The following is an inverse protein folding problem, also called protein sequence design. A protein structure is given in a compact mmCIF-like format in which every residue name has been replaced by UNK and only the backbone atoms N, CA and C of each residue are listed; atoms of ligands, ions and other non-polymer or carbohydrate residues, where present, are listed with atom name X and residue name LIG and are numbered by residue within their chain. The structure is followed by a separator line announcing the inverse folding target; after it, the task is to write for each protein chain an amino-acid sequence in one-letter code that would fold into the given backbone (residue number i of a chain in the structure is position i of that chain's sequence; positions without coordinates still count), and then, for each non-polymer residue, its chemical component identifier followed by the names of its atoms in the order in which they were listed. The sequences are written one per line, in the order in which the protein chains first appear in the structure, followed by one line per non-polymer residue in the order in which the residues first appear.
data_IF_397959901541
#
_entry.id   IF_397959901541
#
_cell.length_a   1.000
_cell.length_b   1.000
_cell.length_c   1.000
_cell.angle_alpha   90.00
_cell.angle_beta   90.00
_cell.angle_gamma   90.00
#
_symmetry.space_group_name_H-M   'P 1'
#
loop_
_entity.id
_entity.type
_entity.pdbx_description
1 polymer ?
#
# COMPACT_ATOMS: atom_id res chain seq x y z
N UNK A 1 -9.37 -28.50 76.18
CA UNK A 1 -9.11 -29.10 74.76
C UNK A 1 -9.80 -28.23 73.62
N UNK A 2 -8.63 -27.12 73.76
CA UNK A 2 -8.97 -25.78 72.85
C UNK A 2 -7.91 -25.14 72.38
N UNK A 3 -6.93 -26.01 71.96
CA UNK A 3 -5.79 -25.76 71.31
C UNK A 3 -4.78 -26.05 69.99
N UNK A 4 -5.97 -27.25 68.88
CA UNK A 4 -5.90 -27.56 67.99
C UNK A 4 -6.47 -27.18 67.00
N UNK A 5 -7.64 -26.05 67.55
CA UNK A 5 -8.42 -26.02 66.20
C UNK A 5 -8.32 -24.42 65.86
N UNK A 6 -7.48 -24.45 66.34
CA UNK A 6 -7.10 -22.27 65.62
C UNK A 6 -6.10 -22.04 65.03
N UNK A 7 -5.04 -23.66 64.60
CA UNK A 7 -3.95 -23.27 63.19
C UNK A 7 -4.55 -23.85 61.90
N UNK A 8 -6.18 -24.58 62.19
CA UNK A 8 -6.61 -24.93 60.85
C UNK A 8 -7.84 -23.70 60.18
N UNK A 9 -7.86 -22.88 61.16
CA UNK A 9 -8.76 -21.77 60.14
C UNK A 9 -8.28 -20.46 59.81
N UNK A 10 -6.53 -20.20 59.75
CA UNK A 10 -5.91 -19.09 59.16
C UNK A 10 -5.33 -19.20 58.64
N UNK A 11 -4.98 -20.52 57.51
CA UNK A 11 -4.65 -20.92 56.03
C UNK A 11 -5.75 -20.75 55.14
N UNK A 12 -6.90 -20.98 55.48
CA UNK A 12 -8.55 -20.59 54.66
C UNK A 12 -8.23 -19.23 54.45
N UNK A 13 -8.16 -17.98 54.83
CA UNK A 13 -8.68 -16.78 54.80
C UNK A 13 -7.71 -16.17 54.04
N UNK A 14 -6.43 -16.72 53.53
CA UNK A 14 -5.59 -15.91 52.29
C UNK A 14 -6.45 -16.52 51.22
N UNK A 15 -7.31 -16.08 50.59
CA UNK A 15 -7.65 -16.30 49.15
C UNK A 15 -7.62 -15.23 48.58
N UNK A 16 -5.95 -14.71 48.84
CA UNK A 16 -5.27 -13.53 48.12
C UNK A 16 -5.76 -13.10 46.75
N UNK A 17 -5.44 -11.97 46.63
CA UNK A 17 -5.60 -11.23 45.60
C UNK A 17 -4.34 -12.27 44.78
N UNK A 18 -4.51 -12.96 43.59
CA UNK A 18 -3.04 -13.49 43.15
C UNK A 18 -2.34 -12.34 42.68
N UNK A 19 -1.09 -12.94 43.69
CA UNK A 19 0.04 -11.95 42.71
C UNK A 19 0.33 -12.33 41.61
N UNK A 20 0.31 -11.59 40.81
CA UNK A 20 0.62 -12.06 39.39
C UNK A 20 1.67 -11.18 38.75
N UNK A 21 2.77 -12.73 38.50
CA UNK A 21 3.64 -12.40 37.83
C UNK A 21 3.64 -11.32 36.39
N UNK A 22 4.40 -10.84 36.12
CA UNK A 22 5.06 -9.95 34.69
C UNK A 22 5.85 -10.66 33.82
N UNK A 23 5.36 -10.46 32.37
CA UNK A 23 6.95 -10.77 31.65
C UNK A 23 7.05 -9.63 30.70
N UNK A 24 8.33 -9.64 30.66
CA UNK A 24 9.26 -8.34 29.97
C UNK A 24 10.20 -8.87 28.62
N UNK A 25 9.76 -8.60 27.46
CA UNK A 25 10.28 -9.07 26.54
C UNK A 25 10.71 -8.02 25.41
N UNK A 26 12.04 -7.79 24.91
CA UNK A 26 11.79 -6.79 23.47
C UNK A 26 11.58 -7.69 22.45
N UNK A 27 10.02 -7.49 21.89
CA UNK A 27 9.31 -7.99 20.61
C UNK A 27 10.38 -7.64 19.61
N UNK A 28 10.55 -8.74 19.00
CA UNK A 28 11.48 -8.52 17.53
C UNK A 28 10.45 -8.39 16.16
N UNK A 29 10.76 -8.05 15.07
CA UNK A 29 10.17 -8.28 13.72
C UNK A 29 10.91 -8.63 13.14
N UNK A 30 10.20 -9.84 12.41
CA UNK A 30 11.16 -10.92 11.63
C UNK A 30 10.52 -10.50 10.06
N UNK A 31 11.19 -10.36 9.13
CA UNK A 31 10.54 -9.95 7.62
C UNK A 31 10.42 -11.71 7.08
N UNK A 32 9.16 -11.57 6.54
CA UNK A 32 8.19 -12.50 6.36
C UNK A 32 9.68 -13.32 4.92
N UNK A 33 9.57 -12.08 4.07
CA UNK A 33 10.67 -12.96 2.86
C UNK A 33 11.81 -13.50 2.99
N UNK A 34 12.90 -12.55 4.26
CA UNK A 34 14.20 -12.90 4.64
C UNK A 34 13.52 -14.44 5.45
N UNK A 35 12.93 -14.56 6.01
CA UNK A 35 12.37 -15.89 7.06
C UNK A 35 12.20 -16.97 5.35
N UNK A 36 11.47 -16.19 4.59
CA UNK A 36 10.99 -17.57 3.30
C UNK A 36 12.41 -18.08 3.13
N UNK A 37 13.07 -16.86 2.74
CA UNK A 37 14.55 -17.30 1.95
C UNK A 37 15.55 -18.11 2.99
N UNK A 38 15.19 -18.51 3.82
CA UNK A 38 15.87 -19.32 4.81
C UNK A 38 16.13 -20.51 4.34
N UNK A 39 17.05 -21.64 4.49
CA UNK A 39 16.35 -23.25 4.46
C UNK A 39 16.14 -23.24 5.86
N UNK A 40 15.20 -24.57 5.32
CA UNK A 40 14.01 -24.84 6.29
C UNK A 40 14.45 -25.35 7.70
N UNK A 41 15.59 -25.66 7.93
CA UNK A 41 16.82 -25.44 9.29
C UNK A 41 16.71 -24.57 9.85
N UNK A 42 16.72 -23.71 9.29
CA UNK A 42 17.31 -22.33 9.50
C UNK A 42 16.12 -21.20 9.64
N UNK A 43 15.11 -21.70 9.56
CA UNK A 43 13.33 -21.17 9.44
C UNK A 43 13.12 -21.13 11.31
N UNK A 44 14.16 -20.37 12.11
CA UNK A 44 13.70 -20.27 13.82
C UNK A 44 13.56 -19.15 14.21
N UNK A 45 13.27 -18.87 15.33
CA UNK A 45 13.54 -17.54 16.26
C UNK A 45 14.24 -17.92 17.68
N UNK A 46 15.27 -18.09 17.61
CA UNK A 46 15.99 -17.66 19.11
C UNK A 46 15.87 -17.02 19.94
N UNK A 47 15.58 -17.84 21.78
CA UNK A 47 15.39 -16.80 22.44
C UNK A 47 16.87 -16.96 23.26
N UNK A 48 18.05 -16.06 23.08
CA UNK A 48 19.24 -16.21 23.79
C UNK A 48 19.62 -14.76 23.65
N UNK A 49 20.88 -14.51 24.83
CA UNK A 49 21.64 -13.07 25.02
C UNK A 49 22.44 -13.02 23.63
N UNK A 50 22.42 -14.11 22.82
CA UNK A 50 22.99 -13.62 21.10
C UNK A 50 21.98 -13.69 19.80
N UNK A 51 20.78 -14.45 20.10
CA UNK A 51 19.36 -14.76 19.27
C UNK A 51 18.85 -13.63 19.31
N UNK A 52 17.78 -13.51 18.71
CA UNK A 52 16.99 -12.74 18.29
C UNK A 52 16.30 -12.34 19.03
N UNK A 53 15.83 -12.83 19.95
CA UNK A 53 15.06 -12.30 21.26
C UNK A 53 16.08 -12.23 22.41
N UNK A 54 16.47 -10.87 22.36
CA UNK A 54 17.47 -11.19 23.92
C UNK A 54 17.02 -11.36 25.42
N UNK A 55 16.22 -10.55 25.59
CA UNK A 55 15.87 -10.22 27.23
C UNK A 55 14.73 -10.70 27.56
N UNK A 56 13.75 -12.27 27.36
CA UNK A 56 13.05 -12.59 27.68
C UNK A 56 12.86 -12.85 29.51
N UNK A 57 12.33 -12.04 30.27
CA UNK A 57 12.51 -11.82 31.44
C UNK A 57 10.94 -12.14 32.85
N UNK A 58 11.03 -12.80 33.48
CA UNK A 58 9.71 -13.04 34.26
C UNK A 58 9.94 -12.63 35.93
N UNK A 59 8.87 -11.54 35.97
CA UNK A 59 9.39 -10.98 37.17
C UNK A 59 8.11 -12.00 38.14
N UNK A 60 8.84 -12.24 39.75
CA UNK A 60 7.87 -12.85 40.43
C UNK A 60 7.04 -12.14 41.26
N UNK A 61 5.78 -12.34 41.19
CA UNK A 61 5.47 -11.56 42.31
C UNK A 61 4.91 -12.28 43.86
N UNK A 62 5.09 -13.83 43.75
CA UNK A 62 5.73 -14.76 44.87
C UNK A 62 6.38 -15.34 45.06
N UNK A 63 6.56 -15.81 46.21
CA UNK A 63 8.24 -16.78 46.18
C UNK A 63 7.80 -18.38 45.30
N UNK A 64 8.56 -18.68 44.35
CA UNK A 64 8.78 -20.14 44.28
C UNK A 64 8.98 -21.33 45.34
N UNK A 65 8.73 -22.33 45.87
CA UNK A 65 9.25 -23.42 46.70
C UNK A 65 9.38 -23.98 46.18
N UNK A 66 10.69 -25.09 46.77
CA UNK A 66 11.07 -26.45 46.15
C UNK A 66 9.84 -27.27 45.96
N UNK A 67 10.18 -27.72 44.68
CA UNK A 67 9.14 -28.93 43.60
C UNK A 67 7.93 -28.32 42.81
N UNK A 68 7.93 -26.96 43.18
CA UNK A 68 6.91 -26.41 42.27
C UNK A 68 7.29 -26.21 40.92
N UNK A 69 6.65 -25.88 39.59
CA UNK A 69 6.48 -26.06 38.42
C UNK A 69 6.36 -25.28 37.57
N UNK A 70 7.08 -24.18 37.31
CA UNK A 70 7.09 -22.84 36.32
C UNK A 70 6.64 -23.69 34.76
N UNK A 71 5.95 -23.48 34.73
CA UNK A 71 5.33 -23.54 32.48
C UNK A 71 5.47 -22.22 32.23
N UNK A 72 6.45 -22.32 31.14
CA UNK A 72 6.19 -21.16 29.83
C UNK A 72 5.13 -21.64 28.91
N UNK A 73 4.86 -20.47 28.65
CA UNK A 73 3.85 -21.06 26.84
C UNK A 73 4.01 -20.12 26.01
N UNK A 74 4.50 -20.50 24.59
CA UNK A 74 4.56 -19.78 23.51
C UNK A 74 3.36 -19.78 22.50
N UNK A 75 2.51 -19.14 22.13
CA UNK A 75 1.84 -19.36 21.54
C UNK A 75 2.32 -18.42 20.00
N UNK A 76 1.64 -18.90 18.56
CA UNK A 76 2.17 -18.50 17.49
C UNK A 76 3.40 -19.43 17.15
N UNK A 77 3.77 -20.49 17.83
CA UNK A 77 5.43 -21.31 17.79
C UNK A 77 5.47 -22.60 18.52
N UNK A 78 5.43 -23.81 18.06
CA UNK A 78 6.21 -24.72 18.65
C UNK A 78 8.02 -24.83 19.02
N UNK A 79 8.27 -25.53 20.14
CA UNK A 79 9.55 -25.34 20.51
C UNK A 79 10.55 -26.82 19.88
N UNK A 80 11.83 -26.37 19.49
CA UNK A 80 12.74 -27.30 18.92
C UNK A 80 12.56 -28.57 19.67
N UNK A 81 12.31 -29.44 20.06
CA UNK A 81 12.85 -30.69 20.63
C UNK A 81 14.61 -30.95 21.23
N UNK A 82 15.57 -30.03 20.28
CA UNK A 82 16.74 -30.16 20.38
C UNK A 82 17.23 -28.61 21.35
N UNK A 83 15.96 -28.26 21.26
CA UNK A 83 16.60 -26.73 22.14
C UNK A 83 17.39 -27.29 23.46
N UNK A 84 17.95 -26.42 24.44
CA UNK A 84 18.39 -26.34 25.96
C UNK A 84 18.19 -25.31 26.46
N UNK A 85 16.66 -25.08 27.06
CA UNK A 85 16.26 -23.64 27.52
C UNK A 85 17.32 -24.04 29.04
N UNK A 86 17.27 -22.46 29.54
CA UNK A 86 17.74 -22.42 30.94
C UNK A 86 17.38 -21.45 31.15
N UNK A 87 17.02 -21.20 32.45
CA UNK A 87 16.36 -20.32 33.28
C UNK A 87 17.66 -19.63 34.05
N UNK A 88 18.28 -18.63 34.40
CA UNK A 88 18.86 -17.93 35.09
C UNK A 88 18.43 -16.75 35.62
N UNK A 89 19.23 -16.73 37.00
CA UNK A 89 18.14 -15.58 38.23
C UNK A 89 19.33 -14.45 37.29
N UNK A 90 18.96 -13.34 37.27
CA UNK A 90 19.75 -11.94 36.95
C UNK A 90 20.46 -11.32 38.48
N UNK A 91 21.04 -11.77 38.84
CA UNK A 91 21.23 -11.89 40.11
C UNK A 91 23.11 -10.56 39.69
N UNK A 92 22.52 -9.40 40.33
CA UNK A 92 23.88 -8.08 40.15
C UNK A 92 24.38 -8.45 42.10
N UNK A 93 25.34 -9.17 41.55
CA UNK A 93 26.01 -9.09 42.81
C UNK A 93 26.30 -10.17 43.73
N UNK A 94 25.38 -11.18 44.16
CA UNK A 94 25.13 -12.13 44.80
C UNK A 94 24.89 -13.45 44.48
N UNK A 95 25.90 -14.37 44.56
CA UNK A 95 25.30 -15.70 43.70
C UNK A 95 24.58 -16.23 44.55
N UNK A 96 23.13 -16.15 44.10
CA UNK A 96 21.73 -17.31 44.48
C UNK A 96 22.55 -18.64 44.43
N UNK A 97 21.48 -19.07 45.81
CA UNK A 97 21.62 -20.84 45.82
C UNK A 97 20.63 -21.60 45.00
N UNK A 98 19.25 -20.34 44.47
CA UNK A 98 18.27 -20.85 44.03
C UNK A 98 18.09 -21.52 42.75
N UNK A 99 17.63 -22.18 42.12
CA UNK A 99 17.91 -22.73 40.58
C UNK A 99 17.13 -23.25 40.30
N UNK A 100 16.02 -23.42 38.96
CA UNK A 100 15.15 -23.86 38.03
C UNK A 100 15.95 -25.20 37.56
N UNK A 101 15.39 -26.04 37.04
CA UNK A 101 16.43 -27.55 36.15
C UNK A 101 14.94 -27.36 34.98
N UNK A 102 15.21 -27.28 34.05
CA UNK A 102 14.52 -27.32 32.28
C UNK A 102 14.30 -29.27 33.03
N UNK A 103 12.78 -28.75 33.19
CA UNK A 103 12.10 -30.42 33.43
C UNK A 103 12.13 -31.56 31.54
N UNK A 104 11.16 -30.80 31.41
CA UNK A 104 10.78 -31.01 29.79
C UNK A 104 9.87 -30.07 28.96
N UNK A 105 9.72 -30.19 27.44
CA UNK A 105 8.59 -30.07 26.81
C UNK A 105 7.59 -30.62 26.76
N UNK A 106 6.14 -30.09 27.05
CA UNK A 106 5.19 -30.62 28.10
C UNK A 106 4.43 -31.82 26.97
N UNK A 107 4.28 -32.83 27.02
CA UNK A 107 3.99 -33.79 26.64
C UNK A 107 2.44 -33.02 26.11
N UNK A 108 2.06 -33.17 24.71
CA UNK A 108 0.32 -33.33 24.57
C UNK A 108 0.41 -31.44 24.36
N UNK A 109 1.39 -30.44 24.75
CA UNK A 109 1.77 -29.24 24.47
C UNK A 109 2.90 -28.81 23.97
N UNK A 110 3.73 -29.14 22.63
CA UNK A 110 4.97 -28.80 22.19
C UNK A 110 5.14 -27.30 22.21
N UNK A 111 4.54 -26.54 22.42
CA UNK A 111 4.67 -25.15 22.83
C UNK A 111 4.88 -24.75 24.13
N UNK A 112 5.00 -25.48 25.32
CA UNK A 112 5.03 -25.01 26.60
C UNK A 112 6.65 -25.92 27.14
N UNK A 113 7.19 -24.88 27.92
CA UNK A 113 8.24 -25.58 28.44
C UNK A 113 7.99 -25.61 29.94
N UNK A 114 8.68 -26.64 30.84
CA UNK A 114 8.46 -26.88 31.96
C UNK A 114 9.55 -26.95 32.75
N UNK A 115 9.84 -25.76 33.93
CA UNK A 115 10.70 -25.82 34.92
C UNK A 115 10.87 -26.10 36.66
N UNK A 116 11.50 -27.08 36.77
CA UNK A 116 10.92 -27.41 38.31
C UNK A 116 12.09 -26.70 39.37
N UNK A 117 11.14 -26.44 40.26
CA UNK A 117 12.33 -25.52 41.32
C UNK A 117 13.21 -26.23 41.89
N UNK A 118 14.18 -26.09 42.11
CA UNK A 118 15.22 -27.07 42.94
C UNK A 118 15.18 -26.97 44.31
N UNK A 119 15.70 -25.24 44.14
CA UNK A 119 15.87 -24.06 45.56
C UNK A 119 14.65 -23.58 45.23
N UNK A 120 14.54 -22.99 46.97
CA UNK A 120 13.42 -21.86 46.51
C UNK A 120 13.53 -20.57 45.80
N UNK A 121 12.85 -19.80 45.67
CA UNK A 121 13.44 -18.91 44.59
C UNK A 121 12.20 -17.29 45.38
N UNK A 122 12.90 -16.57 45.58
CA UNK A 122 11.88 -15.58 46.58
C UNK A 122 11.47 -14.29 45.49
N UNK A 123 10.49 -14.19 46.01
CA UNK A 123 9.60 -12.93 44.89
C UNK A 123 10.79 -11.45 45.55
N UNK A 124 10.45 -10.53 44.67
CA UNK A 124 11.48 -9.48 45.00
C UNK A 124 10.20 -8.70 45.49
N UNK A 125 10.22 -8.34 47.04
CA UNK A 125 10.16 -7.38 48.10
C UNK A 125 9.63 -6.64 47.30
N UNK A 126 8.35 -5.80 47.29
CA UNK A 126 7.95 -4.15 47.05
C UNK A 126 8.55 -3.38 48.49
N UNK A 127 9.70 -3.86 49.26
CA UNK A 127 9.58 -2.76 50.13
C UNK A 127 11.08 -2.20 50.22
N UNK A 128 11.74 -1.32 49.00
CA UNK A 128 12.56 -0.60 49.13
C UNK A 128 13.59 -0.75 48.79
N UNK A 129 14.11 -1.81 48.86
CA UNK A 129 15.93 -1.92 48.83
C UNK A 129 15.91 -2.17 47.35
N UNK A 130 17.10 -1.97 46.52
CA UNK A 130 17.16 -2.30 45.44
C UNK A 130 17.99 -3.74 45.07
N UNK A 131 16.91 -4.61 45.28
CA UNK A 131 17.44 -5.86 44.93
C UNK A 131 16.71 -6.22 43.80
N UNK A 132 17.01 -5.37 42.64
CA UNK A 132 16.79 -5.78 41.33
C UNK A 132 17.71 -7.12 41.01
N UNK A 133 17.26 -7.96 41.48
CA UNK A 133 18.17 -8.91 41.22
C UNK A 133 17.45 -10.67 41.53
N UNK A 134 16.22 -10.93 41.48
CA UNK A 134 15.63 -11.89 41.27
C UNK A 134 15.06 -12.38 40.29
N UNK A 135 14.99 -11.72 38.72
CA UNK A 135 14.05 -11.86 37.63
C UNK A 135 14.81 -13.03 37.22
N UNK A 136 13.65 -13.75 36.84
CA UNK A 136 13.90 -15.14 35.86
C UNK A 136 14.14 -15.05 34.41
N UNK A 137 15.86 -14.73 34.09
CA UNK A 137 15.84 -14.62 32.87
C UNK A 137 15.34 -16.10 31.84
N UNK A 138 14.89 -15.94 30.71
CA UNK A 138 14.58 -17.36 29.62
C UNK A 138 15.71 -17.15 28.63
N UNK A 139 16.04 -18.14 28.16
CA UNK A 139 17.29 -18.18 27.47
C UNK A 139 17.42 -19.96 26.57
N UNK A 140 18.36 -20.00 25.44
CA UNK A 140 18.71 -21.47 24.75
C UNK A 140 16.84 -22.01 24.66
N UNK A 141 16.10 -21.20 23.74
CA UNK A 141 15.09 -21.69 23.49
C UNK A 141 14.20 -21.48 21.79
N UNK A 142 14.50 -22.55 21.45
CA UNK A 142 14.58 -22.31 19.30
C UNK A 142 13.12 -22.76 19.21
N UNK A 143 12.31 -21.55 18.53
CA UNK A 143 11.12 -21.15 18.64
C UNK A 143 10.92 -21.94 16.75
N UNK A 144 9.77 -22.91 16.83
CA UNK A 144 9.44 -23.33 15.25
C UNK A 144 7.86 -22.11 14.87
N UNK A 145 7.86 -21.16 14.16
CA UNK A 145 6.69 -20.25 14.26
C UNK A 145 6.02 -21.26 13.15
N UNK A 146 4.69 -21.49 13.65
CA UNK A 146 3.41 -22.05 12.81
C UNK A 146 3.01 -21.23 11.59
N UNK A 147 3.13 -20.36 11.77
CA UNK A 147 3.04 -19.59 10.54
C UNK A 147 4.33 -18.05 10.51
N UNK A 148 4.27 -17.79 9.30
CA UNK A 148 5.29 -16.23 9.00
C UNK A 148 4.76 -15.52 7.68
N UNK A 149 3.18 -15.58 8.20
CA UNK A 149 2.81 -14.30 7.39
C UNK A 149 2.53 -13.33 7.94
N UNK A 150 2.61 -12.15 7.00
CA UNK A 150 2.45 -10.41 7.42
C UNK A 150 1.40 -10.13 9.14
N UNK A 151 1.49 -9.57 10.14
CA UNK A 151 1.04 -9.69 10.98
C UNK A 151 0.68 -11.05 12.12
N UNK A 152 1.54 -12.20 11.97
CA UNK A 152 1.72 -13.27 12.50
C UNK A 152 2.43 -12.69 13.67
N UNK A 153 2.16 -12.95 15.29
CA UNK A 153 3.07 -13.03 16.22
C UNK A 153 3.21 -14.19 16.73
N UNK A 154 4.20 -14.59 17.73
CA UNK A 154 4.66 -14.91 18.72
C UNK A 154 4.83 -13.98 19.95
N UNK A 155 3.43 -14.87 20.86
CA UNK A 155 3.31 -14.47 22.42
C UNK A 155 3.73 -15.29 23.09
N UNK A 156 4.29 -15.24 24.38
CA UNK A 156 4.41 -16.00 25.59
C UNK A 156 3.45 -14.96 27.02
N UNK A 157 3.00 -16.84 27.63
CA UNK A 157 2.93 -16.47 29.19
C UNK A 157 3.69 -17.16 29.75
N UNK A 158 3.56 -17.33 31.23
CA UNK A 158 3.90 -18.07 32.29
C UNK A 158 3.05 -18.49 33.20
N UNK A 159 3.43 -19.36 33.95
CA UNK A 159 2.67 -19.93 35.68
C UNK A 159 3.16 -20.76 36.22
N UNK A 160 3.58 -20.56 37.74
CA UNK A 160 3.51 -21.45 38.13
C UNK A 160 2.37 -22.33 39.23
N UNK A 161 3.02 -23.90 39.30
CA UNK A 161 1.89 -24.55 39.95
C UNK A 161 2.90 -25.41 40.63
N UNK A 162 1.83 -24.94 42.45
CA UNK A 162 2.43 -25.58 43.63
C UNK A 162 2.57 -26.83 43.70
N UNK A 163 3.37 -27.42 43.92
CA UNK A 163 3.62 -29.04 44.74
C UNK A 163 2.50 -29.10 46.10
N UNK A 164 1.84 -28.19 46.26
CA UNK A 164 0.69 -27.63 47.07
C UNK A 164 -0.51 -27.94 46.42
N UNK A 165 -1.63 -29.15 46.64
CA UNK A 165 -2.89 -28.95 45.65
C UNK A 165 -3.14 -28.39 46.02
N UNK A 166 -3.71 -27.86 47.17
CA UNK A 166 -4.48 -26.63 47.71
C UNK A 166 -4.03 -25.01 47.57
N UNK A 167 -3.30 -24.88 47.08
CA UNK A 167 -2.62 -23.59 46.04
C UNK A 167 -3.27 -23.80 45.02
N UNK A 168 -2.52 -24.76 44.25
CA UNK A 168 -2.52 -25.27 42.62
C UNK A 168 -1.84 -24.10 42.13
N UNK A 169 -2.53 -23.33 40.60
CA UNK A 169 -1.87 -22.37 39.82
C UNK A 169 -1.93 -20.83 40.71
N UNK A 170 -0.42 -20.39 40.20
CA UNK A 170 -0.50 -18.93 41.00
C UNK A 170 0.68 -18.26 40.04
N UNK A 171 0.91 -17.24 40.38
CA UNK A 171 1.70 -16.79 39.68
C UNK A 171 1.75 -16.38 38.02
N UNK A 172 0.21 -16.09 37.58
CA UNK A 172 -0.51 -16.51 36.33
C UNK A 172 -0.54 -15.33 35.72
N UNK A 173 0.24 -15.03 34.57
CA UNK A 173 0.63 -14.42 33.54
C UNK A 173 -0.44 -14.04 32.32
N UNK A 174 -1.21 -13.44 32.54
CA UNK A 174 -2.93 -13.94 32.09
C UNK A 174 -3.07 -13.00 30.50
N UNK A 175 -1.98 -11.99 30.54
CA UNK A 175 -1.87 -11.49 29.39
C UNK A 175 -0.55 -11.36 28.55
N UNK A 176 -0.73 -12.21 27.42
CA UNK A 176 0.08 -12.69 27.17
C UNK A 176 1.11 -11.39 26.24
N UNK A 177 2.47 -11.75 25.84
CA UNK A 177 3.76 -10.57 26.25
C UNK A 177 4.28 -11.39 24.27
N UNK A 178 4.25 -10.20 23.41
CA UNK A 178 4.62 -10.25 22.24
C UNK A 178 6.35 -10.21 22.33
N UNK A 179 6.67 -11.13 21.88
CA UNK A 179 8.26 -11.93 21.40
C UNK A 179 8.75 -11.92 19.71
N UNK A 180 7.72 -11.95 19.31
CA UNK A 180 8.36 -11.61 17.80
C UNK A 180 6.74 -11.28 16.68
N UNK A 181 6.91 -10.87 15.86
CA UNK A 181 6.07 -10.36 14.60
C UNK A 181 6.62 -10.38 13.87
N UNK A 182 5.97 -10.88 12.95
CA UNK A 182 6.13 -11.07 11.04
C UNK A 182 5.73 -9.57 10.28
N UNK A 183 6.73 -9.14 9.53
CA UNK A 183 6.43 -8.47 8.19
C UNK A 183 6.65 -8.59 7.40
N UNK A 184 6.12 -7.83 6.23
CA UNK A 184 6.68 -7.97 4.96
C UNK A 184 7.86 -6.94 5.19
N UNK A 185 8.90 -7.50 4.70
CA UNK A 185 9.92 -6.30 4.45
C UNK A 185 9.94 -5.20 3.34
N UNK A 186 9.40 -5.54 2.47
CA UNK A 186 8.94 -4.19 1.39
C UNK A 186 7.72 -3.75 1.18
N UNK A 187 7.25 -2.22 1.87
CA UNK A 187 5.68 -2.00 1.25
C UNK A 187 5.86 -0.73 0.30
N UNK A 188 4.60 -0.20 0.06
CA UNK A 188 4.15 0.52 -0.88
C UNK A 188 3.38 1.27 -0.56
N UNK A 189 3.60 2.93 -0.75
CA UNK A 189 2.56 3.73 -0.53
C UNK A 189 2.21 4.57 -2.12
N UNK A 190 1.48 4.66 -2.49
CA UNK A 190 1.15 5.11 -3.88
C UNK A 190 0.66 6.77 -3.96
N UNK A 191 1.10 7.86 -4.30
CA UNK A 191 0.37 8.95 -4.60
C UNK A 191 0.10 8.80 -6.47
N UNK A 192 -1.35 8.18 -6.82
CA UNK A 192 -1.55 8.21 -8.43
C UNK A 192 -1.69 9.58 -8.98
N UNK A 193 -1.05 8.56 -10.07
CA UNK A 193 -1.56 9.48 -11.30
C UNK A 193 -3.17 9.84 -11.20
N UNK A 194 -3.46 11.44 -10.93
CA UNK A 194 -3.95 11.76 -11.18
C UNK A 194 -4.67 13.11 -12.53
N UNK A 195 -3.98 12.95 -13.46
CA UNK A 195 -4.12 14.09 -14.51
C UNK A 195 -5.14 13.79 -15.04
N UNK A 196 -6.16 15.13 -14.44
CA UNK A 196 -7.63 15.46 -15.39
C UNK A 196 -7.14 16.19 -16.76
N UNK A 197 -7.29 15.83 -17.83
CA UNK A 197 -7.26 16.23 -19.27
C UNK A 197 -8.11 17.09 -19.44
N UNK A 198 -7.41 18.47 -20.21
CA UNK A 198 -8.38 19.51 -20.31
C UNK A 198 -9.03 19.46 -21.78
N UNK A 199 -10.11 18.95 -22.30
CA UNK A 199 -10.66 19.01 -23.07
C UNK A 199 -11.29 20.11 -23.60
N UNK A 200 -11.35 21.76 -23.02
CA UNK A 200 -11.08 22.63 -23.55
C UNK A 200 -9.92 23.01 -24.83
N UNK A 201 -8.78 22.82 -23.79
CA UNK A 201 -7.69 23.02 -24.47
C UNK A 201 -7.44 21.54 -25.19
N UNK A 202 -8.12 21.63 -26.15
CA UNK A 202 -8.03 20.01 -27.29
C UNK A 202 -7.32 18.74 -26.59
N UNK A 203 -7.46 18.88 -25.18
CA UNK A 203 -6.65 17.85 -24.56
C UNK A 203 -4.90 17.73 -24.69
N UNK A 204 -4.94 19.01 -24.95
CA UNK A 204 -2.96 18.97 -24.96
C UNK A 204 -2.74 19.36 -23.52
N UNK A 205 -3.50 19.53 -23.04
CA UNK A 205 -2.49 19.47 -21.44
C UNK A 205 -3.55 19.32 -20.03
N UNK A 206 -2.98 18.43 -19.12
CA UNK A 206 -3.83 18.33 -17.96
C UNK A 206 -4.46 20.13 -17.28
N UNK A 207 -5.15 19.90 -16.18
CA UNK A 207 -6.01 20.74 -16.05
C UNK A 207 -4.89 21.86 -15.03
N UNK A 208 -4.16 21.08 -13.87
CA UNK A 208 -2.93 21.64 -12.90
C UNK A 208 -2.00 21.45 -13.19
N UNK A 209 -1.79 20.82 -13.84
CA UNK A 209 0.06 20.27 -14.01
C UNK A 209 0.53 20.72 -15.46
N UNK A 210 -0.12 21.18 -16.80
CA UNK A 210 0.17 21.71 -17.96
C UNK A 210 0.32 20.11 -18.85
N UNK A 211 1.49 19.73 -19.15
CA UNK A 211 2.04 18.73 -19.77
C UNK A 211 1.84 17.84 -19.16
N UNK A 212 2.44 17.99 -17.65
CA UNK A 212 3.15 16.82 -16.73
C UNK A 212 2.02 15.97 -16.22
N UNK A 213 2.46 14.89 -15.78
CA UNK A 213 2.02 13.59 -14.36
C UNK A 213 2.46 13.03 -13.41
N UNK A 214 2.12 13.15 -12.50
CA UNK A 214 3.56 12.42 -11.37
C UNK A 214 2.94 11.45 -10.54
N UNK A 215 3.37 9.91 -10.61
CA UNK A 215 3.10 9.06 -9.86
C UNK A 215 4.42 8.62 -8.55
N UNK A 216 4.09 9.17 -7.67
CA UNK A 216 5.07 9.26 -6.45
C UNK A 216 4.93 8.09 -5.61
N UNK A 217 6.27 6.57 -5.79
CA UNK A 217 5.80 5.77 -5.09
C UNK A 217 7.29 5.95 -3.83
N UNK A 218 6.15 5.32 -2.68
CA UNK A 218 6.98 6.04 -1.19
C UNK A 218 7.08 4.62 -0.84
N UNK A 219 8.23 4.29 -0.75
CA UNK A 219 8.94 2.81 0.17
C UNK A 219 9.04 3.10 1.51
N UNK A 220 9.02 1.64 2.19
CA UNK A 220 9.18 1.40 3.19
C UNK A 220 9.99 0.25 3.47
N UNK A 221 11.32 0.22 3.50
CA UNK A 221 12.15 -1.09 3.88
C UNK A 221 12.57 -1.19 5.27
N UNK A 222 11.90 -2.59 5.71
CA UNK A 222 11.97 -2.76 6.91
C UNK A 222 13.58 -3.57 6.66
N UNK A 223 14.34 -2.99 6.56
CA UNK A 223 15.72 -3.91 6.65
C UNK A 223 16.40 -3.95 7.94
N UNK A 224 16.08 -3.39 8.89
CA UNK A 224 16.36 -4.24 10.18
C UNK A 224 15.95 -4.77 10.81
N UNK A 225 14.69 -5.32 10.12
CA UNK A 225 14.03 -6.55 10.88
C UNK A 225 15.27 -8.07 10.69
N UNK A 226 14.96 -8.56 11.53
CA UNK A 226 15.37 -9.96 11.75
C UNK A 226 15.47 -10.62 10.31
N UNK A 227 16.22 -11.74 9.88
CA UNK A 227 16.40 -12.21 8.47
C UNK A 227 16.40 -11.47 7.03
N UNK A 228 16.37 -9.83 7.57
CA UNK A 228 15.66 -9.09 6.20
C UNK A 228 16.91 -9.30 5.30
N UNK A 229 16.20 -9.47 3.73
CA UNK A 229 16.93 -9.77 2.59
C UNK A 229 17.90 -8.09 2.42
N UNK A 230 19.04 -8.11 1.62
CA UNK A 230 19.85 -7.26 1.24
C UNK A 230 19.76 -6.87 -0.25
N UNK A 231 18.60 -6.07 -0.57
CA UNK A 231 17.79 -5.73 -1.53
C UNK A 231 18.73 -4.99 -2.40
N UNK A 232 18.75 -5.66 -3.56
CA UNK A 232 20.04 -4.94 -4.49
C UNK A 232 19.17 -4.53 -5.89
N UNK A 233 17.76 -4.41 -6.19
CA UNK A 233 17.24 -4.18 -7.37
C UNK A 233 15.87 -4.14 -6.81
N UNK A 234 15.17 -2.76 -6.99
CA UNK A 234 14.11 -2.51 -7.42
C UNK A 234 13.16 -2.54 -8.58
N UNK A 235 12.00 -3.22 -9.17
CA UNK A 235 11.42 -3.49 -10.45
C UNK A 235 10.02 -2.47 -9.97
N UNK A 236 10.31 -1.37 -10.79
CA UNK A 236 8.49 -1.07 -10.89
C UNK A 236 8.11 -1.51 -12.25
N UNK A 237 7.21 -2.18 -12.23
CA UNK A 237 6.55 -2.13 -13.42
C UNK A 237 5.06 -1.66 -13.80
N UNK A 238 4.66 -0.39 -14.65
CA UNK A 238 3.65 0.40 -14.33
C UNK A 238 3.01 -0.26 -16.30
N UNK A 239 2.03 0.08 -15.97
CA UNK A 239 1.14 -0.68 -17.41
C UNK A 239 -0.04 0.23 -17.43
N UNK A 240 -0.15 0.62 -18.46
CA UNK A 240 -1.17 1.75 -19.23
C UNK A 240 -2.11 0.61 -20.09
N UNK A 241 -3.09 1.65 -20.65
CA UNK A 241 -4.25 1.14 -21.64
C UNK A 241 -3.09 1.80 -23.43
N UNK A 242 -2.49 2.76 -23.40
CA UNK A 242 -1.91 3.21 -24.78
C UNK A 242 -0.78 4.29 -24.13
N UNK A 243 0.53 3.39 -24.23
CA UNK A 243 1.65 4.50 -24.32
C UNK A 243 2.05 4.60 -26.03
N UNK A 244 1.75 4.29 -26.73
CA UNK A 244 1.62 5.14 -28.39
C UNK A 244 1.53 6.29 -28.07
N UNK A 245 1.53 7.28 -27.67
CA UNK A 245 1.93 8.21 -27.52
C UNK A 245 3.24 8.78 -27.25
N UNK A 246 4.02 7.94 -26.74
CA UNK A 246 5.56 7.86 -26.61
C UNK A 246 6.32 8.18 -27.26
N UNK A 247 5.87 7.21 -28.57
CA UNK A 247 6.44 7.64 -29.92
C UNK A 247 6.29 8.86 -30.64
N UNK A 248 5.55 9.67 -30.08
CA UNK A 248 5.62 11.45 -30.56
C UNK A 248 6.58 12.05 -30.14
N UNK A 249 7.96 11.19 -29.43
CA UNK A 249 8.85 12.08 -29.05
C UNK A 249 10.21 11.64 -30.03
N UNK A 250 10.40 10.71 -31.04
CA UNK A 250 10.91 9.78 -32.07
C UNK A 250 10.99 11.73 -33.42
N UNK A 251 9.77 12.05 -33.15
CA UNK A 251 9.67 13.34 -34.24
C UNK A 251 10.70 14.03 -33.81
N UNK A 252 11.16 14.44 -35.22
CA UNK A 252 12.52 16.13 -35.10
C UNK A 252 11.52 16.86 -34.01
N UNK A 253 10.35 17.32 -34.26
CA UNK A 253 9.65 18.24 -33.59
C UNK A 253 10.04 18.04 -32.08
N UNK A 254 9.98 17.18 -31.46
CA UNK A 254 10.00 16.96 -30.17
C UNK A 254 11.26 16.27 -29.58
N UNK A 255 12.16 16.65 -30.29
CA UNK A 255 13.61 16.77 -30.53
C UNK A 255 14.14 14.77 -30.63
N UNK A 256 13.67 13.87 -31.19
CA UNK A 256 14.06 12.92 -31.85
C UNK A 256 14.59 12.86 -32.90
N UNK A 257 14.61 11.65 -33.92
CA UNK A 257 15.59 11.95 -35.37
C UNK A 257 14.85 11.09 -35.69
N UNK A 258 13.29 10.94 -35.97
CA UNK A 258 12.21 10.52 -37.11
C UNK A 258 12.83 9.31 -37.74
N UNK A 259 13.69 8.02 -36.90
CA UNK A 259 13.86 6.85 -37.71
C UNK A 259 13.08 5.98 -37.15
N UNK A 260 11.90 5.92 -35.92
CA UNK A 260 10.68 5.47 -36.46
C UNK A 260 11.06 4.08 -35.13
N UNK A 261 12.08 4.17 -34.09
CA UNK A 261 12.53 3.22 -33.33
C UNK A 261 12.35 4.75 -32.28
N UNK A 262 11.80 4.43 -30.92
CA UNK A 262 12.23 5.05 -29.53
C UNK A 262 13.59 4.30 -29.14
N UNK A 263 14.80 5.34 -28.74
CA UNK A 263 16.17 5.41 -28.09
C UNK A 263 15.65 6.14 -26.57
N UNK A 264 16.73 5.41 -25.73
CA UNK A 264 16.63 5.97 -24.25
C UNK A 264 16.50 7.48 -24.30
N UNK A 265 17.15 7.93 -25.12
CA UNK A 265 17.08 9.71 -24.54
C UNK A 265 15.73 10.22 -24.99
N UNK A 266 14.88 9.93 -25.95
CA UNK A 266 13.51 9.91 -26.39
C UNK A 266 12.46 9.22 -25.20
N UNK A 267 13.01 8.43 -24.90
CA UNK A 267 11.82 8.18 -23.82
C UNK A 267 12.24 8.53 -22.44
N UNK A 268 13.26 9.33 -22.18
CA UNK A 268 13.90 10.13 -21.59
C UNK A 268 12.98 11.18 -21.01
N UNK A 269 12.98 12.03 -22.52
CA UNK A 269 11.93 13.09 -22.35
C UNK A 269 10.38 13.00 -22.21
N UNK A 270 9.80 11.74 -22.53
CA UNK A 270 8.78 11.34 -22.03
C UNK A 270 8.31 10.85 -20.61
N UNK A 271 9.42 10.27 -20.17
CA UNK A 271 9.31 9.49 -18.91
C UNK A 271 10.44 9.77 -18.07
N UNK A 272 10.75 10.66 -17.14
CA UNK A 272 11.56 10.74 -16.49
C UNK A 272 11.32 10.24 -14.70
N UNK A 273 12.36 9.86 -14.23
CA UNK A 273 12.60 9.27 -12.90
C UNK A 273 13.30 10.19 -11.79
N UNK A 274 12.85 10.68 -10.80
CA UNK A 274 13.81 11.47 -9.63
C UNK A 274 13.66 10.49 -8.47
N UNK A 275 14.77 10.93 -7.95
CA UNK A 275 14.99 10.33 -6.66
C UNK A 275 15.79 10.98 -5.55
N UNK A 276 14.78 11.11 -4.10
CA UNK A 276 15.46 11.97 -2.99
C UNK A 276 17.14 11.44 -2.60
N UNK A 277 17.66 9.55 -3.26
CA UNK A 277 18.76 9.57 -2.48
C UNK A 277 19.83 8.73 -4.09
N UNK A 278 20.46 7.87 -3.46
CA UNK A 278 21.79 7.55 -4.63
C UNK A 278 21.25 6.12 -5.31
N UNK A 279 20.41 6.11 -5.18
CA UNK A 279 20.13 4.85 -6.48
C UNK A 279 20.24 5.46 -7.64
N UNK A 280 20.34 4.37 -8.82
CA UNK A 280 20.38 4.99 -10.30
C UNK A 280 19.13 3.91 -10.90
N UNK A 281 18.88 4.45 -11.72
CA UNK A 281 17.44 3.90 -12.53
C UNK A 281 17.40 3.84 -14.11
N UNK A 282 17.43 2.65 -14.70
CA UNK A 282 17.30 2.34 -16.30
C UNK A 282 15.67 2.13 -16.36
N UNK A 283 15.01 2.78 -17.56
CA UNK A 283 14.01 2.37 -17.90
C UNK A 283 13.94 1.49 -19.26
N UNK A 284 12.79 0.82 -19.19
CA UNK A 284 12.66 -0.05 -20.69
C UNK A 284 10.74 0.28 -20.67
N UNK A 285 10.33 0.61 -22.40
CA UNK A 285 9.22 0.35 -22.91
C UNK A 285 8.51 -0.70 -23.38
N UNK A 286 7.88 -1.49 -23.45
CA UNK A 286 7.21 -2.77 -24.42
C UNK A 286 6.14 -1.81 -24.78
N UNK A 287 5.75 -1.34 -26.16
CA UNK A 287 4.64 -1.01 -26.43
C UNK A 287 3.88 -2.05 -27.50
N UNK A 288 3.87 -3.37 -27.43
CA UNK A 288 3.38 -4.29 -27.40
C UNK A 288 2.57 -4.63 -26.16
N UNK A 289 2.97 -4.58 -25.14
CA UNK A 289 2.34 -4.85 -24.11
C UNK A 289 2.16 -3.40 -23.07
N UNK A 290 2.03 -2.53 -23.79
CA UNK A 290 2.06 -1.29 -23.23
C UNK A 290 2.60 -1.01 -21.18
N UNK A 291 3.78 -1.72 -21.44
CA UNK A 291 4.56 -1.61 -19.97
C UNK A 291 5.73 -1.39 -19.94
N UNK A 292 5.88 -0.07 -18.87
CA UNK A 292 6.99 0.86 -18.75
C UNK A 292 7.67 -0.37 -17.44
N UNK A 293 8.74 -0.91 -17.84
CA UNK A 293 9.64 -0.81 -16.51
C UNK A 293 10.57 -0.02 -16.23
N UNK A 294 11.00 0.45 -14.77
CA UNK A 294 12.01 0.46 -14.46
C UNK A 294 12.83 0.32 -13.23
N UNK A 295 14.18 -0.55 -13.82
CA UNK A 295 14.49 -1.19 -12.69
C UNK A 295 15.39 0.34 -12.09
N UNK A 296 15.32 -0.48 -10.49
CA UNK A 296 16.44 0.96 -9.41
C UNK A 296 17.30 0.18 -9.03
N UNK A 297 18.61 0.36 -9.28
CA UNK A 297 19.95 -0.24 -8.75
C UNK A 297 20.08 0.10 -7.11
N UNK A 298 20.10 -0.34 -6.36
CA UNK A 298 20.50 -0.37 -5.10
C UNK A 298 21.58 -0.03 -4.62
N UNK A 299 22.05 1.56 -4.46
CA UNK A 299 23.30 1.93 -4.08
C UNK A 299 23.53 2.54 -2.15
N UNK A 300 24.71 2.34 -2.01
CA UNK A 300 24.78 2.14 -0.22
C UNK A 300 23.99 1.43 0.44
N UNK A 301 23.49 0.57 0.25
CA UNK A 301 22.72 -0.94 0.81
C UNK A 301 21.46 -0.21 1.28
N UNK A 302 20.67 1.05 0.94
CA UNK A 302 19.10 1.20 1.62
C UNK A 302 18.60 1.50 0.20
N UNK A 303 17.39 0.76 -0.01
CA UNK A 303 16.51 1.29 -0.37
C UNK A 303 15.65 3.02 -0.40
N UNK A 304 15.59 3.94 -1.43
CA UNK A 304 15.39 5.24 -1.95
C UNK A 304 14.05 5.11 -1.14
N UNK A 305 13.89 5.82 -0.31
CA UNK A 305 12.19 5.64 0.11
C UNK A 305 11.17 6.57 -0.75
N UNK A 306 11.74 7.34 -2.01
CA UNK A 306 10.96 7.93 -2.62
C UNK A 306 11.32 8.10 -3.73
N UNK A 307 10.28 7.37 -4.51
CA UNK A 307 10.32 7.55 -6.19
C UNK A 307 9.36 8.24 -7.02
N UNK A 308 9.59 9.46 -7.49
CA UNK A 308 8.88 10.21 -8.71
C UNK A 308 9.02 9.45 -10.44
N UNK A 309 7.77 9.30 -10.47
CA UNK A 309 8.27 9.10 -11.41
C UNK A 309 6.85 10.11 -12.53
N UNK A 310 7.86 10.96 -13.38
CA UNK A 310 6.73 11.65 -13.99
C UNK A 310 6.79 11.47 -15.78
N UNK A 311 5.29 11.43 -15.87
CA UNK A 311 4.88 11.59 -17.44
C UNK A 311 5.07 12.67 -17.87
N UNK A 312 5.58 13.24 -19.19
CA UNK A 312 5.66 14.00 -19.88
C UNK A 312 4.99 13.62 -21.18
N UNK A 313 3.65 14.41 -21.64
CA UNK A 313 2.94 14.27 -22.73
C UNK A 313 3.45 15.91 -23.94
N UNK A 314 3.70 15.31 -24.90
CA UNK A 314 3.73 16.45 -25.67
C UNK A 314 2.60 17.40 -25.93
N UNK A 315 3.09 18.66 -26.06
CA UNK A 315 1.59 19.79 -25.54
C UNK A 315 1.38 20.17 -27.22
N UNK A 316 1.91 19.18 -28.44
CA UNK A 316 1.19 19.60 -29.93
C UNK A 316 0.41 18.13 -30.00
N UNK A 317 0.22 16.80 -29.05
CA UNK A 317 -0.52 16.28 -29.02
C UNK A 317 -1.75 16.26 -27.93
N UNK A 318 -2.52 14.94 -28.42
CA UNK A 318 -4.29 14.94 -27.33
C UNK A 318 -3.99 13.72 -26.44
N UNK A 319 -3.70 14.63 -25.14
CA UNK A 319 -3.12 13.09 -24.21
C UNK A 319 -4.78 12.23 -24.22
N UNK A 320 -4.06 10.72 -24.28
CA UNK A 320 -5.22 10.15 -23.89
C UNK A 320 -5.60 10.28 -22.58
N UNK A 321 -7.25 9.39 -22.59
CA UNK A 321 -7.86 8.92 -21.61
C UNK A 321 -7.09 7.39 -21.15
N UNK A 322 -6.82 7.47 -19.92
CA UNK A 322 -6.01 5.76 -19.34
C UNK A 322 -6.03 5.64 -18.09
N UNK A 323 -6.32 4.55 -17.94
CA UNK A 323 -6.03 3.77 -16.25
C UNK A 323 -4.38 3.21 -16.53
N UNK A 324 -3.77 3.37 -15.08
CA UNK A 324 -2.67 3.09 -14.59
C UNK A 324 -2.83 2.02 -13.65
N UNK A 325 -2.08 0.80 -13.45
CA UNK A 325 -2.16 0.05 -13.07
C UNK A 325 -0.01 -0.63 -12.63
N UNK A 326 0.03 -0.73 -11.28
CA UNK A 326 1.25 -1.27 -11.32
C UNK A 326 1.61 -2.64 -11.07
N UNK A 327 3.37 -3.32 -10.84
CA UNK A 327 3.81 -4.10 -9.59
C UNK A 327 5.05 -3.43 -9.25
N UNK A 328 5.25 -3.79 -8.03
CA UNK A 328 6.72 -3.36 -7.18
C UNK A 328 7.04 -4.62 -6.26
N UNK A 329 8.35 -4.40 -6.88
CA UNK A 329 8.83 -6.05 -6.40
C UNK A 329 10.65 -5.77 -6.34
N UNK A 330 10.92 -5.73 -5.04
CA UNK A 330 12.64 -5.70 -4.54
C UNK A 330 13.44 -6.86 -4.55
N UNK A 331 14.54 -7.38 -4.96
CA UNK A 331 15.31 -8.56 -5.31
C UNK A 331 16.76 -8.27 -4.65
N UNK A 332 16.77 -9.26 -3.70
CA UNK A 332 18.61 -9.82 -3.57
C UNK A 332 19.40 -10.28 -4.51
N UNK A 333 19.09 -11.19 -5.88
CA UNK A 333 19.33 -11.57 -6.63
C UNK A 333 18.76 -13.25 -6.88
N UNK A 334 18.42 -13.70 -5.83
CA UNK A 334 17.49 -14.71 -5.20
C UNK A 334 16.29 -14.82 -5.16
N UNK A 335 15.66 -14.34 -4.02
CA UNK A 335 14.36 -14.10 -3.61
C UNK A 335 13.79 -12.71 -3.61
N UNK A 336 12.59 -12.63 -3.57
CA UNK A 336 11.83 -11.42 -4.34
C UNK A 336 10.95 -10.51 -2.92
N UNK A 337 10.94 -9.59 -2.33
CA UNK A 337 9.84 -8.86 -2.06
C UNK A 337 9.19 -7.99 -2.52
N UNK A 338 7.84 -7.84 -2.59
CA UNK A 338 6.38 -7.64 -3.51
C UNK A 338 5.98 -6.80 -2.59
N UNK A 339 6.14 -5.48 -2.63
CA UNK A 339 5.52 -4.22 -1.93
C UNK A 339 4.28 -3.90 -2.39
N UNK A 340 4.30 -3.73 -4.11
CA UNK A 340 2.46 -3.54 -4.86
C UNK A 340 2.60 -4.93 -5.77
N UNK A 341 1.60 -5.66 -5.56
CA UNK A 341 1.15 -6.94 -6.64
C UNK A 341 0.87 -6.75 -7.91
N UNK A 342 1.20 -7.24 -9.10
CA UNK A 342 0.55 -6.92 -10.52
C UNK A 342 -0.96 -6.28 -10.74
N UNK A 343 -1.06 -5.49 -11.34
CA UNK A 343 -2.56 -4.62 -11.02
C UNK A 343 -3.15 -3.68 -10.32
N UNK A 344 -1.97 -3.55 -8.98
CA UNK A 344 -2.39 -2.41 -8.29
C UNK A 344 -2.89 -1.27 -8.96
N UNK A 345 -4.37 -0.72 -8.47
CA UNK A 345 -4.21 0.58 -9.46
C UNK A 345 -3.16 1.65 -9.40
N UNK A 346 -2.82 2.44 -9.61
CA UNK A 346 -1.55 3.81 -9.32
C UNK A 346 -2.34 4.59 -10.14
N UNK A 347 -3.83 4.82 -10.25
CA UNK A 347 -4.49 6.30 -10.99
C UNK A 347 -5.30 6.26 -12.03
N UNK A 348 -5.38 7.33 -12.85
CA UNK A 348 -5.92 7.52 -14.51
C UNK A 348 -5.55 8.48 -14.56
N UNK A 349 -5.45 9.01 -15.88
CA UNK A 349 -5.85 10.19 -16.66
C UNK A 349 -7.42 10.02 -17.15
N UNK A 350 -8.10 11.14 -16.57
CA UNK A 350 -9.40 10.99 -16.92
C UNK A 350 -9.75 12.52 -17.74
N UNK A 351 -11.13 12.51 -18.70
CA UNK A 351 -11.39 13.75 -19.49
C UNK A 351 -12.36 14.86 -18.22
N UNK A 352 -11.96 15.89 -18.35
CA UNK A 352 -12.81 17.06 -17.82
C UNK A 352 -13.97 17.31 -18.19
N UNK A 353 -14.71 16.95 -19.48
CA UNK A 353 -15.42 17.28 -20.62
C UNK A 353 -15.48 16.17 -21.37
N UNK A 354 -16.67 16.64 -22.39
CA UNK A 354 -17.21 15.63 -23.65
C UNK A 354 -16.85 16.22 -24.91
N UNK A 355 -16.49 15.59 -26.23
CA UNK A 355 -17.11 15.83 -27.31
C UNK A 355 -17.60 15.76 -27.89
N UNK A 356 -18.45 16.48 -28.95
CA UNK A 356 -19.35 15.70 -29.49
C UNK A 356 -19.65 16.63 -30.86
N UNK A 357 -19.56 15.42 -32.22
CA UNK A 357 -19.23 15.53 -33.63
C UNK A 357 -21.07 15.30 -34.12
N UNK A 358 -21.07 16.91 -35.15
CA UNK A 358 -22.19 16.80 -35.65
C UNK A 358 -21.52 16.86 -37.58
N UNK A 359 -21.98 15.67 -38.28
CA UNK A 359 -21.66 15.62 -39.23
C UNK A 359 -22.19 16.38 -40.36
N UNK A 360 -23.44 17.12 -40.42
CA UNK A 360 -23.99 17.99 -41.02
C UNK A 360 -24.97 18.92 -40.65
N UNK A 361 -25.19 19.95 -40.99
CA UNK A 361 -26.03 20.96 -40.49
C UNK A 361 -27.01 21.43 -41.63
N UNK A 362 -27.83 21.55 -41.43
CA UNK A 362 -28.93 22.66 -42.88
C UNK A 362 -29.39 24.01 -42.03
N UNK A 363 -29.21 25.26 -42.46
CA UNK A 363 -29.98 26.16 -42.17
C UNK A 363 -30.56 27.36 -42.83
N UNK A 364 -30.75 26.82 -44.30
CA UNK A 364 -30.76 27.77 -45.43
C UNK A 364 -32.63 28.23 -45.65
N UNK A 365 -32.52 28.90 -46.38
CA UNK A 365 -34.07 29.04 -46.19
C UNK A 365 -35.12 27.79 -46.53
N UNK A 366 -35.28 27.01 -47.06
CA UNK A 366 -35.87 25.83 -46.59
C UNK A 366 -35.34 25.17 -45.41
N UNK A 367 -34.66 25.29 -44.82
CA UNK A 367 -34.47 24.53 -43.68
C UNK A 367 -34.02 25.34 -41.94
N UNK A 368 -34.23 24.87 -41.22
CA UNK A 368 -34.00 25.02 -39.68
C UNK A 368 -33.25 24.83 -39.09
N UNK A 369 -32.15 25.08 -38.36
CA UNK A 369 -31.48 23.81 -37.53
C UNK A 369 -31.56 24.40 -36.10
N UNK A 370 -32.16 23.01 -35.52
CA UNK A 370 -32.49 22.93 -33.83
C UNK A 370 -30.80 22.04 -33.53
N UNK A 371 -30.22 22.58 -32.51
CA UNK A 371 -29.42 22.29 -31.56
C UNK A 371 -29.49 21.79 -30.38
N UNK A 372 -29.06 21.22 -29.31
CA UNK A 372 -29.91 21.52 -27.80
C UNK A 372 -28.74 20.61 -27.02
N UNK A 373 -28.00 21.43 -26.50
CA UNK A 373 -27.39 19.89 -25.12
C UNK A 373 -28.43 20.54 -23.89
N UNK A 374 -28.44 18.96 -23.23
CA UNK A 374 -29.01 19.19 -22.21
C UNK A 374 -28.16 18.41 -21.17
N UNK A 375 -27.62 18.51 -20.03
CA UNK A 375 -26.92 18.56 -18.85
C UNK A 375 -27.53 18.25 -18.01
N UNK A 376 -27.42 16.92 -18.04
CA UNK A 376 -27.51 15.67 -16.80
C UNK A 376 -26.23 15.81 -15.50
N UNK A 377 -25.41 16.37 -15.60
CA UNK A 377 -24.44 16.50 -14.60
C UNK A 377 -25.06 17.87 -12.87
N UNK A 378 -24.57 17.32 -12.65
CA UNK A 378 -24.32 18.79 -11.15
C UNK A 378 -23.45 19.78 -11.04
N UNK A 379 -22.93 20.25 -12.23
CA UNK A 379 -21.44 21.12 -12.69
C UNK A 379 -22.49 21.36 -13.68
N UNK A 380 -22.34 23.12 -14.15
CA UNK A 380 -21.95 24.08 -15.05
C UNK A 380 -21.31 23.58 -16.26
N UNK A 381 -21.54 23.32 -17.13
CA UNK A 381 -21.40 23.08 -18.51
C UNK A 381 -20.81 24.26 -19.23
N UNK A 382 -19.43 24.72 -19.58
CA UNK A 382 -19.12 25.44 -20.91
C UNK A 382 -19.68 24.63 -22.02
N UNK A 383 -19.52 25.43 -23.42
CA UNK A 383 -19.80 24.80 -24.90
C UNK A 383 -18.58 25.73 -25.30
N UNK A 384 -17.67 25.17 -25.85
CA UNK A 384 -16.87 25.82 -27.58
C UNK A 384 -17.32 25.31 -28.50
N UNK A 385 -17.20 25.98 -29.63
CA UNK A 385 -17.65 25.60 -31.05
C UNK A 385 -16.60 25.40 -31.78
N UNK A 386 -16.20 24.20 -32.60
CA UNK A 386 -15.43 23.98 -33.52
C UNK A 386 -15.99 23.99 -34.46
N UNK A 387 -15.60 24.93 -35.83
CA UNK A 387 -16.40 24.56 -37.37
C UNK A 387 -15.59 24.17 -38.43
N UNK A 388 -16.15 23.22 -39.23
CA UNK A 388 -15.14 22.90 -40.13
C UNK A 388 -15.38 23.43 -41.12
N UNK A 389 -14.54 24.35 -41.93
CA UNK A 389 -14.64 24.97 -42.90
C UNK A 389 -14.27 24.57 -44.30
N UNK A 390 -14.25 24.31 -45.00
CA UNK A 390 -13.55 23.47 -46.12
C UNK A 390 -12.49 22.74 -45.36
N UNK A 391 -13.21 21.38 -44.88
CA UNK A 391 -12.27 20.63 -44.14
C UNK A 391 -11.42 20.78 -43.16
N UNK A 392 -11.06 22.13 -42.54
CA UNK A 392 -10.14 22.77 -41.86
C UNK A 392 -10.90 23.42 -40.10
N UNK A 393 -10.82 22.81 -38.97
CA UNK A 393 -11.32 22.80 -38.04
C UNK A 393 -11.09 24.39 -37.79
N UNK A 394 -12.31 25.02 -37.48
CA UNK A 394 -12.13 26.44 -36.82
C UNK A 394 -12.75 26.26 -35.44
N UNK A 395 -11.72 26.57 -34.23
CA UNK A 395 -12.55 27.41 -32.91
C UNK A 395 -13.15 28.88 -33.39
N UNK A 396 -14.68 28.47 -32.11
CA UNK A 396 -14.80 29.85 -32.79
C UNK A 396 -15.17 29.96 -30.70
N UNK A 397 -14.42 29.91 -30.15
CA UNK A 397 -14.76 29.86 -28.32
C UNK A 397 -16.01 29.59 -27.90
N UNK A 398 -16.30 29.77 -26.56
CA UNK A 398 -17.29 29.85 -25.94
C UNK A 398 -18.45 30.47 -26.96
N UNK A 399 -19.64 29.21 -26.98
CA UNK A 399 -20.67 29.60 -27.51
C UNK A 399 -22.20 29.66 -26.46
N UNK A 400 -21.37 29.31 -25.09
CA UNK A 400 -22.58 29.35 -24.02
C UNK A 400 -22.19 28.58 -22.76
N UNK A 401 -23.15 28.41 -21.63
CA UNK A 401 -22.92 27.58 -20.71
C UNK A 401 -23.91 26.43 -20.55
N UNK A 402 -24.21 25.49 -20.49
CA UNK A 402 -25.32 24.48 -20.46
C UNK A 402 -25.39 24.71 -18.66
N UNK A 403 -26.42 25.00 -17.98
CA UNK A 403 -26.25 24.73 -16.28
C UNK A 403 -26.73 23.60 -15.79
N UNK A 404 -25.95 23.43 -14.70
CA UNK A 404 -26.42 21.90 -14.44
C UNK A 404 -27.80 21.67 -14.03
N UNK A 405 -28.22 20.27 -14.20
CA UNK A 405 -29.96 19.67 -14.66
C UNK A 405 -30.66 20.64 -15.56
N UNK A 406 -30.09 21.43 -16.34
CA UNK A 406 -30.60 22.43 -17.35
C UNK A 406 -30.44 21.68 -19.32
N UNK A 407 -30.53 22.87 -20.05
CA UNK A 407 -30.79 22.73 -21.47
C UNK A 407 -30.74 23.75 -21.97
N UNK A 408 -29.72 23.81 -23.29
CA UNK A 408 -29.43 25.64 -23.89
C UNK A 408 -29.77 24.89 -25.31
N UNK A 409 -30.42 25.91 -25.75
CA UNK A 409 -30.58 25.88 -26.63
C UNK A 409 -29.65 26.78 -28.10
N UNK A 410 -28.34 25.97 -28.35
CA UNK A 410 -27.16 26.34 -28.68
C UNK A 410 -27.14 26.90 -30.61
N UNK A 411 -28.04 26.05 -31.04
CA UNK A 411 -28.97 26.64 -32.62
C UNK A 411 -28.51 27.77 -33.47
N UNK A 412 -29.23 28.90 -32.42
CA UNK A 412 -28.70 30.78 -32.91
C UNK A 412 -27.23 30.66 -32.84
N UNK A 413 -26.55 30.63 -31.65
CA UNK A 413 -25.11 30.54 -31.85
C UNK A 413 -24.49 30.20 -33.20
N UNK A 414 -24.59 28.72 -32.97
CA UNK A 414 -24.09 28.00 -34.09
C UNK A 414 -24.14 28.76 -35.48
N UNK A 415 -25.73 29.41 -36.04
CA UNK A 415 -26.13 29.50 -37.21
C UNK A 415 -25.27 31.04 -37.26
N UNK A 416 -24.93 31.76 -36.44
CA UNK A 416 -24.28 33.17 -36.33
C UNK A 416 -22.70 32.61 -36.95
N UNK A 417 -21.91 31.96 -36.17
CA UNK A 417 -21.05 31.79 -36.16
C UNK A 417 -20.48 31.06 -37.79
N UNK A 418 -21.67 30.11 -38.19
CA UNK A 418 -21.67 29.27 -39.38
C UNK A 418 -21.15 30.95 -40.65
N UNK A 419 -22.46 31.94 -40.25
CA UNK A 419 -22.37 33.22 -41.10
C UNK A 419 -21.58 33.71 -41.44
N UNK A 420 -20.76 33.68 -40.19
CA UNK A 420 -19.10 34.50 -40.12
C UNK A 420 -18.39 34.30 -41.13
N UNK A 421 -17.92 32.50 -41.46
CA UNK A 421 -17.41 31.75 -41.77
C UNK A 421 -17.96 31.92 -43.28
N UNK A 422 -18.88 32.55 -43.78
CA UNK A 422 -19.46 32.26 -45.13
C UNK A 422 -20.80 30.97 -45.54
N UNK A 423 -20.86 30.40 -44.13
CA UNK A 423 -21.21 29.45 -44.82
C UNK A 423 -22.89 29.17 -44.12
N UNK A 424 -23.57 28.84 -45.45
CA UNK A 424 -24.77 29.60 -45.27
C UNK A 424 -26.00 28.47 -45.29
N UNK A 425 -25.03 26.96 -45.64
CA UNK A 425 -25.79 25.22 -45.40
C UNK A 425 -24.89 24.51 -45.45
N UNK A 426 -25.42 23.57 -44.82
CA UNK A 426 -24.39 22.31 -45.13
C UNK A 426 -22.88 22.13 -44.54
N UNK A 427 -22.49 22.79 -43.42
CA UNK A 427 -21.87 22.87 -41.97
C UNK A 427 -21.74 21.90 -41.23
N UNK A 428 -20.43 20.90 -40.84
CA UNK A 428 -20.08 20.08 -40.07
C UNK A 428 -19.24 21.14 -38.81
N UNK A 429 -19.28 20.47 -37.47
CA UNK A 429 -18.72 21.20 -36.13
C UNK A 429 -19.11 20.26 -35.45
N UNK A 430 -17.92 20.22 -33.78
CA UNK A 430 -17.90 19.87 -32.97
C UNK A 430 -18.00 20.62 -31.81
N UNK A 431 -18.88 20.32 -30.81
CA UNK A 431 -19.52 20.61 -29.59
C UNK A 431 -18.43 19.94 -28.24
N UNK A 432 -17.57 21.36 -28.00
CA UNK A 432 -16.64 20.64 -26.96
C UNK A 432 -17.28 21.48 -25.54
N UNK A 433 -17.82 20.36 -24.28
CA UNK A 433 -18.07 20.70 -23.14
C UNK A 433 -16.70 20.69 -22.33
N UNK A 434 -16.76 21.46 -21.28
CA UNK A 434 -16.01 21.53 -19.98
C UNK A 434 -16.74 21.49 -19.14
N UNK A 435 -16.41 20.69 -17.73
CA UNK A 435 -16.73 20.74 -16.42
C UNK A 435 -17.93 19.42 -16.40
N UNK A 436 -18.50 18.72 -16.97
CA UNK A 436 -19.15 17.49 -17.09
C UNK A 436 -19.19 16.51 -18.08
N UNK A 437 -18.17 15.33 -17.10
CA UNK A 437 -17.89 14.79 -18.15
C UNK A 437 -19.21 13.39 -18.28
N UNK A 438 -19.57 12.41 -19.30
CA UNK A 438 -20.54 11.98 -19.24
C UNK A 438 -22.13 12.37 -19.40
N UNK A 439 -22.22 13.39 -18.91
CA UNK A 439 -23.89 13.80 -18.34
C UNK A 439 -24.28 14.70 -19.48
N UNK A 440 -23.75 14.65 -20.70
CA UNK A 440 -24.24 16.03 -21.91
C UNK A 440 -25.09 14.76 -22.67
N UNK A 441 -26.13 15.53 -23.21
CA UNK A 441 -27.06 14.74 -24.24
C UNK A 441 -26.87 16.08 -25.42
N UNK A 442 -26.86 15.39 -26.50
CA UNK A 442 -26.49 16.28 -27.34
C UNK A 442 -27.77 16.04 -28.39
N UNK A 443 -29.21 16.58 -29.08
CA UNK A 443 -30.14 16.98 -29.70
C UNK A 443 -29.68 17.89 -30.87
N UNK A 444 -29.23 17.29 -31.75
CA UNK A 444 -29.14 18.12 -33.74
C UNK A 444 -30.02 17.23 -34.37
N UNK A 445 -31.19 18.43 -34.86
CA UNK A 445 -32.42 18.16 -35.84
C UNK A 445 -32.17 19.23 -36.78
N UNK A 446 -32.78 19.01 -38.16
CA UNK A 446 -33.38 20.13 -39.07
C UNK A 446 -34.63 19.90 -39.21
N UNK A 447 -35.33 21.18 -39.49
CA UNK A 447 -36.90 21.17 -39.87
C UNK A 447 -37.04 22.22 -41.57
N UNK A 448 -37.73 20.90 -42.22
CA UNK A 448 -37.68 21.62 -43.39
C UNK A 448 -39.15 22.43 -43.53
N UNK A 449 -39.21 23.62 -43.70
CA UNK A 449 -40.20 24.72 -43.45
C UNK A 449 -41.32 24.48 -44.56
N UNK A 450 -41.56 23.78 -45.40
CA UNK A 450 -42.67 24.00 -46.48
C UNK A 450 -43.58 22.66 -45.85
N UNK A 451 -42.66 21.94 -45.62
CA UNK A 451 -43.52 20.69 -45.15
C UNK A 451 -43.63 20.16 -43.64
N UNK A 452 -42.63 21.09 -43.14
CA UNK A 452 -42.75 20.66 -41.59
C UNK A 452 -42.03 18.56 -41.33
N UNK A 453 -41.19 18.37 -42.20
CA UNK A 453 -40.74 16.93 -41.91
C UNK A 453 -39.53 17.69 -41.09
N UNK A 454 -38.94 16.54 -39.89
CA UNK A 454 -37.65 16.61 -38.78
C UNK A 454 -36.91 15.36 -39.10
N UNK A 455 -36.19 15.70 -39.64
CA UNK A 455 -34.59 14.84 -39.36
C UNK A 455 -33.80 14.90 -38.53
N UNK A 456 -33.64 13.76 -37.50
CA UNK A 456 -32.37 13.76 -36.33
C UNK A 456 -31.34 13.39 -36.78
N UNK A 457 -29.75 14.31 -36.53
CA UNK A 457 -28.89 13.99 -37.41
C UNK A 457 -28.24 12.97 -36.03
N UNK A 458 -27.30 12.49 -36.48
CA UNK A 458 -26.59 11.38 -35.74
C UNK A 458 -25.59 12.33 -35.50
N UNK A 459 -25.12 12.30 -33.56
CA UNK A 459 -24.51 12.89 -33.19
C UNK A 459 -23.20 11.93 -32.98
N UNK A 460 -22.12 11.99 -32.72
CA UNK A 460 -20.98 11.01 -32.38
C UNK A 460 -20.88 12.02 -31.36
N UNK A 461 -20.27 11.23 -30.06
CA UNK A 461 -19.50 11.25 -29.21
C UNK A 461 -18.32 10.77 -29.17
N UNK A 462 -17.14 11.90 -29.50
CA UNK A 462 -15.64 11.08 -30.06
C UNK A 462 -15.19 11.07 -28.73
#
# INVERSE_FOLDING_TARGET
MFKKTLLAMTIAGIAGTASAASITATAVNVSVEGFGAQAAAARIIEVDAAGDVTDLTIDLAADLITNDVVEIAFQGATIDTSSVPVITLDATGVPDTASLQFLDIKAGSPNTLRFRVTADVAAVNAAGEPNDDDDLLLSGVVLNPTSAADGAEITVTSKAISSSAAIGEYEIVSTPVDVAAFRNQLEADVDALDGVVDVGNSRLTFTSSGTTDELVVNLVDNSGDVDALTLTTITHTIMGEDFGWVMSYDAEANGGDADGELDAGELAAAVSVATGGDDTFTMDLDLDTNTLTIEQTVNGGAVDAATTVTFTVPGDMAIPEQTFTASIVGDDGTTSATAAAAGTSVGAWTLNGSVFHVPAMYSDANHAALVRAANRGNLDANVELVLYVNGVAKSKGVIGTVGKYSQLNLGPAIIAAAAEEGMSSGYSFDLVFEGSNNAIDITAQYVNKSSASRAVIQVTEL
#
